data_IF_503601792775
#
_entry.id   IF_503601792775
#
_cell.length_a   1.000
_cell.length_b   1.000
_cell.length_c   1.000
_cell.angle_alpha   90.00
_cell.angle_beta   90.00
_cell.angle_gamma   90.00
#
_symmetry.space_group_name_H-M   'P 1'
#
loop_
_entity.id
_entity.type
_entity.pdbx_description
1 polymer ?
#
# COMPACT_ATOMS: atom_id res chain seq x y z
N UNK A 1 33.49 -18.93 9.48
CA UNK A 1 32.43 -18.53 8.93
C UNK A 1 31.16 -17.69 9.72
N UNK A 2 30.51 -18.66 10.56
CA UNK A 2 29.41 -18.23 11.02
C UNK A 2 29.54 -16.55 11.62
N UNK A 3 30.75 -16.12 12.40
CA UNK A 3 29.75 -14.64 13.06
C UNK A 3 29.98 -13.40 11.45
N UNK A 4 30.49 -14.05 10.31
CA UNK A 4 30.21 -13.06 9.35
C UNK A 4 29.29 -13.30 8.46
N UNK A 5 28.38 -14.51 9.06
CA UNK A 5 27.27 -14.39 7.99
C UNK A 5 26.48 -13.85 9.36
N UNK A 6 26.56 -13.73 10.21
CA UNK A 6 25.13 -13.32 11.46
C UNK A 6 25.21 -12.13 11.19
N UNK A 7 26.51 -10.99 10.98
CA UNK A 7 26.46 -9.89 10.35
C UNK A 7 26.25 -9.47 9.46
N UNK A 8 26.15 -10.66 8.27
CA UNK A 8 25.71 -10.12 6.99
C UNK A 8 24.36 -10.29 7.02
N UNK A 9 24.04 -11.01 7.78
CA UNK A 9 21.98 -11.45 7.96
C UNK A 9 21.44 -10.26 8.45
N UNK A 10 22.15 -9.68 9.68
CA UNK A 10 22.10 -8.35 10.85
C UNK A 10 21.69 -7.09 10.01
N UNK A 11 22.76 -6.90 9.23
CA UNK A 11 22.66 -5.85 7.95
C UNK A 11 21.89 -5.69 7.00
N UNK A 12 21.95 -6.99 6.35
CA UNK A 12 20.72 -7.14 5.53
C UNK A 12 19.39 -6.66 5.60
N UNK A 13 18.71 -7.61 7.31
CA UNK A 13 18.18 -7.35 8.05
C UNK A 13 17.73 -5.55 8.27
N UNK A 14 18.17 -4.90 8.88
CA UNK A 14 18.57 -3.70 8.88
C UNK A 14 18.26 -2.73 7.48
N UNK A 15 18.83 -3.29 6.44
CA UNK A 15 19.17 -2.55 5.24
C UNK A 15 16.90 -2.81 4.87
N UNK A 16 16.66 -3.87 4.65
CA UNK A 16 15.34 -4.07 4.70
C UNK A 16 14.22 -3.42 5.29
N UNK A 17 13.98 -3.18 6.31
CA UNK A 17 13.63 -2.42 7.15
C UNK A 17 13.96 -0.44 7.03
N UNK A 18 15.12 -0.58 6.90
CA UNK A 18 15.32 0.66 6.24
C UNK A 18 14.58 0.95 4.94
N UNK A 19 13.98 0.10 3.88
CA UNK A 19 13.79 0.11 2.92
C UNK A 19 12.50 0.14 3.04
N UNK A 20 11.65 -0.68 4.16
CA UNK A 20 10.13 -0.53 4.15
C UNK A 20 9.97 1.03 4.67
N UNK A 21 10.50 1.42 5.75
CA UNK A 21 10.76 3.21 6.10
C UNK A 21 10.84 4.12 5.24
N UNK A 22 12.09 3.85 4.33
CA UNK A 22 12.20 4.67 3.26
C UNK A 22 10.93 5.09 2.09
N UNK A 23 10.31 3.48 1.82
CA UNK A 23 9.02 3.15 1.01
C UNK A 23 8.05 4.08 1.49
N UNK A 24 7.83 3.87 2.94
CA UNK A 24 6.62 4.63 3.52
C UNK A 24 6.67 6.13 3.91
N UNK A 25 7.26 6.10 3.90
CA UNK A 25 8.46 7.53 3.97
C UNK A 25 8.00 8.65 2.91
N UNK A 26 7.99 8.18 1.77
CA UNK A 26 7.95 8.54 0.31
C UNK A 26 6.40 8.53 0.12
N UNK A 27 5.87 7.72 0.34
CA UNK A 27 4.46 7.58 0.22
C UNK A 27 3.47 8.88 0.70
N UNK A 28 3.68 8.87 2.07
CA UNK A 28 3.28 9.90 2.97
C UNK A 28 3.57 11.31 2.36
N UNK A 29 3.81 12.20 2.22
CA UNK A 29 3.88 13.43 1.22
C UNK A 29 3.67 12.98 -0.11
N UNK A 30 3.61 12.02 -1.04
CA UNK A 30 3.09 12.04 -2.31
C UNK A 30 1.20 11.81 -2.24
N UNK A 31 0.96 11.21 -1.13
CA UNK A 31 -0.53 11.04 -1.06
C UNK A 31 -1.25 12.82 -0.55
N UNK A 32 0.05 13.66 0.60
CA UNK A 32 -0.53 14.65 1.08
C UNK A 32 -0.54 15.62 -0.03
N UNK A 33 0.47 15.97 -1.05
CA UNK A 33 0.30 16.59 -2.42
C UNK A 33 -1.62 16.55 -2.75
N UNK A 34 -2.22 15.31 -2.97
CA UNK A 34 -3.69 15.82 -3.26
C UNK A 34 -4.48 16.70 -2.32
N UNK A 35 -4.10 16.92 -0.85
CA UNK A 35 -4.43 17.71 -0.45
C UNK A 35 -4.37 19.13 -0.45
N UNK A 36 -2.62 19.27 -1.55
CA UNK A 36 -2.30 20.39 -1.90
C UNK A 36 -2.76 21.01 -3.27
N UNK A 37 -3.21 20.11 -4.04
CA UNK A 37 -3.42 20.25 -5.29
C UNK A 37 -5.00 20.56 -5.19
N UNK A 38 -6.09 20.01 -3.91
CA UNK A 38 -7.16 20.20 -3.82
C UNK A 38 -7.31 21.53 -3.30
N UNK A 39 -6.95 21.90 -2.82
CA UNK A 39 -6.98 23.48 -1.74
C UNK A 39 -5.75 24.71 -2.72
N UNK A 40 -5.17 24.34 -3.55
CA UNK A 40 -5.22 24.80 -5.12
C UNK A 40 -5.84 24.83 -5.69
N UNK A 41 -6.98 23.96 -6.07
CA UNK A 41 -8.03 24.14 -7.08
C UNK A 41 -9.28 24.42 -6.67
N UNK A 42 -8.99 25.06 -5.46
CA UNK A 42 -10.36 26.14 -4.47
C UNK A 42 -10.62 25.39 -3.63
N UNK A 43 -11.09 23.99 -3.37
CA UNK A 43 -11.95 23.13 -2.33
C UNK A 43 -10.67 22.94 -1.44
N UNK A 44 -11.57 22.96 0.17
CA UNK A 44 -11.09 23.08 1.54
C UNK A 44 -10.47 22.25 1.53
N UNK A 45 -9.51 21.85 3.02
CA UNK A 45 -8.27 20.28 3.22
C UNK A 45 -9.49 19.44 3.66
N UNK A 46 -10.80 20.22 4.06
CA UNK A 46 -11.88 19.24 4.42
C UNK A 46 -11.94 18.19 3.72
N UNK A 47 -12.67 18.40 2.72
CA UNK A 47 -12.87 17.96 1.71
C UNK A 47 -11.64 17.10 0.93
N UNK A 48 -10.52 17.38 0.84
CA UNK A 48 -9.74 16.83 0.22
C UNK A 48 -9.04 15.72 1.52
N UNK A 49 -9.16 15.30 2.71
CA UNK A 49 -8.79 14.39 3.93
C UNK A 49 -9.15 13.07 3.27
N UNK A 50 -10.82 12.71 3.09
CA UNK A 50 -11.07 11.52 2.69
C UNK A 50 -10.43 10.77 1.78
N UNK A 51 -10.06 11.71 0.09
CA UNK A 51 -9.55 10.87 -0.96
C UNK A 51 -8.02 10.41 -0.27
N UNK A 52 -7.18 11.73 0.60
CA UNK A 52 -6.06 11.45 0.92
C UNK A 52 -5.42 10.30 1.67
N UNK A 53 -6.55 10.29 2.53
CA UNK A 53 -6.06 9.04 3.72
C UNK A 53 -6.65 7.78 2.87
N UNK A 54 -7.63 7.63 1.79
CA UNK A 54 -7.68 6.22 0.71
C UNK A 54 -6.36 6.21 0.13
N UNK A 55 -5.86 7.11 -0.28
CA UNK A 55 -4.67 7.02 -1.14
C UNK A 55 -3.40 6.12 -0.13
N UNK A 56 -3.47 7.49 0.89
CA UNK A 56 -2.45 6.61 2.00
C UNK A 56 -2.75 5.05 1.75
N UNK A 57 -3.89 4.53 2.43
CA UNK A 57 -4.10 3.39 2.77
C UNK A 57 -3.32 2.12 1.61
N UNK A 58 -3.98 2.87 1.27
CA UNK A 58 -3.94 2.12 -0.41
C UNK A 58 -1.84 1.95 -1.13
N UNK A 59 -1.21 2.75 -1.24
CA UNK A 59 -0.06 3.30 -1.40
C UNK A 59 0.61 2.88 -0.22
N UNK A 60 0.94 2.94 1.02
CA UNK A 60 1.02 2.62 2.24
C UNK A 60 1.60 0.87 2.03
N UNK A 61 -0.09 -0.07 1.73
CA UNK A 61 -0.07 -0.89 1.70
C UNK A 61 0.45 -1.88 0.78
N UNK A 62 0.67 -0.77 -0.85
CA UNK A 62 1.64 -1.39 -1.48
C UNK A 62 2.80 -2.34 -1.28
N UNK A 63 3.57 -0.91 -0.51
CA UNK A 63 4.93 -1.21 0.02
C UNK A 63 5.24 -2.75 0.24
N UNK A 64 4.62 -2.86 1.63
CA UNK A 64 4.91 -4.54 1.96
C UNK A 64 4.32 -5.52 1.17
N UNK A 65 3.05 -5.35 0.54
CA UNK A 65 2.47 -6.24 -0.53
C UNK A 65 3.42 -6.46 -1.18
N UNK A 66 4.38 -5.84 -2.21
CA UNK A 66 5.47 -5.58 -3.43
C UNK A 66 6.36 -6.59 -2.77
N UNK A 67 6.64 -6.31 -1.72
CA UNK A 67 7.78 -7.02 -0.90
C UNK A 67 7.20 -8.80 -1.00
N UNK A 68 5.84 -8.95 -0.55
CA UNK A 68 5.72 -10.54 -0.84
C UNK A 68 5.76 -10.72 -1.58
N UNK A 69 5.39 -10.25 -2.72
CA UNK A 69 5.10 -10.74 -4.08
C UNK A 69 6.99 -10.75 -4.91
N UNK A 70 8.05 -9.69 -4.43
CA UNK A 70 9.27 -10.11 -5.09
C UNK A 70 9.92 -10.83 -4.61
N UNK A 71 10.79 -9.84 -3.31
CA UNK A 71 11.59 -10.24 -2.50
C UNK A 71 11.58 -11.37 -1.24
N UNK A 72 10.67 -11.49 -0.42
CA UNK A 72 10.19 -11.81 0.67
C UNK A 72 9.21 -12.72 0.29
N UNK A 73 8.77 -13.52 -0.58
CA UNK A 73 7.91 -14.44 -0.94
C UNK A 73 7.51 -15.52 -0.12
N UNK A 74 8.44 -15.83 0.84
CA UNK A 74 8.60 -17.05 1.00
C UNK A 74 8.01 -16.64 3.26
N UNK A 75 8.21 -15.11 3.22
CA UNK A 75 8.37 -14.50 4.38
C UNK A 75 6.42 -14.58 5.06
N UNK A 76 6.04 -15.40 6.02
CA UNK A 76 4.98 -15.34 6.48
C UNK A 76 4.65 -14.11 7.61
N UNK A 77 6.14 -13.59 7.76
CA UNK A 77 5.57 -12.66 8.69
C UNK A 77 5.33 -10.94 7.82
N UNK A 78 6.25 -11.33 6.01
CA UNK A 78 5.82 -10.04 5.57
C UNK A 78 4.36 -10.88 5.03
N UNK A 79 3.58 -12.01 4.61
CA UNK A 79 2.46 -11.65 4.38
C UNK A 79 1.45 -11.42 5.60
N UNK A 80 1.54 -11.68 6.39
CA UNK A 80 0.71 -11.30 7.83
C UNK A 80 0.44 -10.10 7.93
N UNK A 81 1.50 -9.12 7.97
CA UNK A 81 1.92 -8.05 7.89
C UNK A 81 1.22 -7.03 6.78
N UNK A 82 1.47 -7.68 5.56
CA UNK A 82 0.45 -6.80 4.19
C UNK A 82 -1.07 -7.52 4.59
N UNK A 83 -1.38 -8.50 4.80
CA UNK A 83 -3.13 -8.81 4.85
C UNK A 83 -3.51 -8.15 6.14
N UNK A 84 -2.71 -7.91 7.17
CA UNK A 84 -2.98 -7.21 8.33
C UNK A 84 -3.39 -5.41 8.35
N UNK A 85 -2.23 -5.19 7.43
CA UNK A 85 -2.52 -3.85 6.81
C UNK A 85 -3.54 -3.46 6.37
N UNK A 86 -3.73 -4.24 4.94
CA UNK A 86 -5.09 -4.51 4.06
C UNK A 86 -6.42 -4.57 4.62
N UNK A 87 -6.46 -5.79 5.97
CA UNK A 87 -7.89 -5.42 6.82
C UNK A 87 -7.94 -4.32 7.50
N UNK A 88 -7.06 -3.52 8.30
CA UNK A 88 -6.95 -2.38 8.63
C UNK A 88 -7.74 -1.57 7.73
N UNK A 89 -7.00 -1.48 6.37
CA UNK A 89 -7.25 -0.55 5.53
C UNK A 89 -8.92 -0.91 5.35
N UNK A 90 -9.21 -1.70 5.36
CA UNK A 90 -10.95 -1.55 4.42
C UNK A 90 -11.57 -1.74 5.32
N UNK A 91 -11.32 -2.09 7.08
CA UNK A 91 -11.98 -0.85 8.33
C UNK A 91 -12.34 0.49 8.40
N UNK A 92 -11.27 1.03 7.99
CA UNK A 92 -10.30 2.98 7.71
C UNK A 92 -11.38 2.88 6.74
N UNK A 93 -11.51 2.66 5.39
CA UNK A 93 -11.87 2.99 4.28
C UNK A 93 -13.39 2.90 4.14
N UNK A 94 -13.89 1.65 4.91
CA UNK A 94 -15.51 1.91 5.17
C UNK A 94 -16.28 3.00 6.12
N UNK A 95 -14.77 2.97 7.13
CA UNK A 95 -15.35 4.32 8.16
C UNK A 95 -15.15 5.65 7.11
N UNK A 96 -14.16 6.08 6.48
CA UNK A 96 -14.21 7.46 5.52
C UNK A 96 -15.79 7.73 4.59
N UNK A 97 -15.81 6.33 3.65
CA UNK A 97 -16.60 6.54 3.18
C UNK A 97 -17.13 4.83 2.84
N UNK A 98 -18.55 4.52 2.85
CA UNK A 98 -18.95 2.69 2.79
C UNK A 98 -18.51 2.11 1.16
N UNK A 99 -18.44 3.09 0.22
CA UNK A 99 -18.10 2.31 -1.15
C UNK A 99 -17.19 2.25 -1.17
N UNK A 100 -15.60 3.01 -0.08
CA UNK A 100 -14.27 2.59 -0.24
C UNK A 100 -14.27 1.41 0.24
N UNK A 101 -15.20 0.36 0.65
CA UNK A 101 -14.74 -0.53 1.19
C UNK A 101 -14.50 -1.69 -0.12
N UNK A 102 -15.16 -1.09 -1.16
CA UNK A 102 -15.04 -2.18 -2.17
C UNK A 102 -13.89 -2.13 -2.50
N UNK A 103 -13.32 -1.56 -3.27
CA UNK A 103 -11.72 -1.30 -3.96
C UNK A 103 -10.90 -1.95 -2.62
N UNK A 104 -11.37 -1.62 -1.37
CA UNK A 104 -10.48 -2.08 -0.28
C UNK A 104 -10.63 -3.92 0.22
N UNK A 105 -11.64 -4.39 -0.39
CA UNK A 105 -12.09 -5.72 -0.66
C UNK A 105 -11.07 -6.36 -1.09
N UNK A 106 -11.22 -5.62 -2.61
CA UNK A 106 -10.65 -6.05 -3.70
C UNK A 106 -8.84 -6.54 -3.43
N UNK A 107 -8.70 -5.17 -2.33
CA UNK A 107 -6.82 -4.71 -2.42
C UNK A 107 -6.74 -6.24 -0.98
N UNK A 108 -7.36 -6.37 -0.55
CA UNK A 108 -7.22 -7.60 0.81
C UNK A 108 -7.29 -8.65 0.32
N UNK A 109 -8.12 -9.16 -0.46
CA UNK A 109 -8.55 -10.12 -1.51
C UNK A 109 -6.85 -10.43 -2.17
N UNK A 110 -6.81 -9.77 -2.97
CA UNK A 110 -5.29 -9.72 -3.63
C UNK A 110 -3.99 -10.32 -2.42
N UNK A 111 -4.08 -9.30 -1.79
CA UNK A 111 -2.83 -9.25 -0.84
C UNK A 111 -3.04 -10.57 -0.14
N UNK A 112 -4.52 -11.44 0.43
CA UNK A 112 -4.09 -12.76 0.45
C UNK A 112 -4.34 -13.90 -0.15
N UNK A 113 -4.29 -14.06 -1.64
CA UNK A 113 -4.83 -14.79 -2.71
C UNK A 113 -3.06 -14.83 -3.04
N UNK A 114 -2.52 -13.80 -3.66
CA UNK A 114 -2.03 -13.62 -4.98
C UNK A 114 0.06 -13.98 -4.67
N UNK A 115 0.26 -13.70 -3.18
CA UNK A 115 1.68 -14.03 -2.52
C UNK A 115 1.87 -15.24 -2.62
N UNK A 116 2.90 -15.64 -2.69
CA UNK A 116 3.49 -17.06 -3.08
C UNK A 116 3.46 -17.78 -4.14
N UNK A 117 2.10 -17.12 -5.31
CA UNK A 117 2.08 -17.69 -6.78
C UNK A 117 3.20 -17.33 -7.77
N UNK A 118 4.45 -17.03 -7.28
CA UNK A 118 5.14 -16.93 -8.55
C UNK A 118 5.37 -15.85 -9.68
N UNK A 119 4.36 -14.38 -9.50
CA UNK A 119 3.70 -13.79 -10.83
C UNK A 119 5.59 -13.31 -10.89
N UNK A 120 5.09 -12.70 -12.06
CA UNK A 120 5.95 -11.98 -12.97
C UNK A 120 6.52 -10.72 -12.49
N UNK A 121 7.33 -9.75 -12.00
CA UNK A 121 7.35 -8.80 -11.73
C UNK A 121 6.13 -7.48 -12.53
N UNK A 122 6.53 -7.65 -13.91
CA UNK A 122 5.42 -7.03 -15.03
C UNK A 122 3.99 -7.11 -14.72
N UNK A 123 3.70 -9.02 -14.16
CA UNK A 123 2.20 -8.54 -14.07
C UNK A 123 1.52 -8.16 -12.70
N UNK A 124 2.57 -8.20 -11.34
CA UNK A 124 2.51 -7.23 -10.04
C UNK A 124 2.06 -6.23 -10.69
N UNK A 125 2.93 -5.44 -11.35
CA UNK A 125 3.07 -4.34 -11.77
C UNK A 125 1.72 -3.63 -12.29
N UNK A 126 1.41 -4.81 -13.17
CA UNK A 126 0.45 -4.35 -14.18
C UNK A 126 -1.10 -4.05 -13.55
N UNK A 127 -0.95 -5.30 -12.23
CA UNK A 127 -2.23 -5.56 -11.07
C UNK A 127 -2.38 -4.30 -9.98
N UNK A 128 -1.35 -3.72 -9.56
CA UNK A 128 -1.09 -2.47 -9.21
C UNK A 128 -1.72 -1.35 -9.71
N UNK A 129 -1.24 -0.88 -11.07
CA UNK A 129 -1.80 -0.07 -11.67
C UNK A 129 -3.45 -0.21 -12.10
N UNK A 130 -3.85 -1.48 -12.33
CA UNK A 130 -5.41 -1.55 -12.24
C UNK A 130 -5.79 -1.76 -11.18
N UNK A 131 -5.04 -1.64 -9.86
CA UNK A 131 -6.04 -1.42 -8.37
C UNK A 131 -5.95 0.44 -8.12
N UNK A 132 -4.89 1.13 -8.93
CA UNK A 132 -4.67 2.58 -8.71
C UNK A 132 -5.63 3.02 -9.50
N UNK A 133 -6.38 2.14 -10.99
CA UNK A 133 -7.16 3.33 -11.08
C UNK A 133 -8.14 3.20 -10.83
N UNK A 134 -8.53 1.54 -10.16
CA UNK A 134 -9.67 1.23 -9.51
C UNK A 134 -10.20 2.23 -8.46
N UNK A 135 -9.27 2.43 -7.96
CA UNK A 135 -8.83 3.87 -6.40
C UNK A 135 -9.56 4.73 -7.07
N UNK A 136 -8.80 5.31 -8.22
CA UNK A 136 -9.58 6.90 -8.65
C UNK A 136 -10.54 6.81 -9.48
N UNK A 137 -11.03 5.52 -9.99
CA UNK A 137 -12.77 5.87 -10.48
C UNK A 137 -13.23 5.79 -8.71
N UNK A 138 -13.12 5.25 -8.21
CA UNK A 138 -13.81 5.30 -6.27
C UNK A 138 -14.18 6.40 -6.40
N UNK A 139 -12.73 7.38 -6.21
CA UNK A 139 -12.53 9.03 -5.45
C UNK A 139 -13.18 9.72 -6.53
N UNK A 140 -13.12 10.05 -7.87
CA UNK A 140 -13.83 10.50 -8.86
C UNK A 140 -15.50 10.23 -8.70
N UNK A 141 -15.70 9.31 -8.10
CA UNK A 141 -17.46 8.78 -8.20
C UNK A 141 -17.96 9.69 -7.13
N UNK A 142 -17.02 9.19 -5.86
CA UNK A 142 -17.25 9.81 -4.82
C UNK A 142 -17.17 11.33 -4.15
N UNK A 143 -16.10 12.17 -4.87
CA UNK A 143 -15.77 13.80 -4.88
C UNK A 143 -15.42 14.14 -6.07
N UNK A 144 -15.58 13.65 -7.75
CA UNK A 144 -15.97 14.58 -8.29
C UNK A 144 -16.87 15.43 -8.49
#
# INVERSE_FOLDING_TARGET
>A
MAPFLAVNVLHARRNRERALVNGLAAVVPACGMLLVAHRAGGGTLAEGLAPALACLLYFAGTVPYVKTMIRERRSEAYRRGSVAHHAAALVAAALLDPWLAVPSACYLARAAVLPGRGLKVAVVGAAEVGCSVLLLGFLVALHG
#
